data_IF_427489497508
#
_entry.id   IF_427489497508
#
_cell.length_a   1.000
_cell.length_b   1.000
_cell.length_c   1.000
_cell.angle_alpha   90.00
_cell.angle_beta   90.00
_cell.angle_gamma   90.00
#
_symmetry.space_group_name_H-M   'P 1'
#
loop_
_entity.id
_entity.type
_entity.pdbx_description
1 polymer ?
#
# COMPACT_ATOMS: atom_id res chain seq x y z
N UNK A 1 -10.78 -24.24 6.71
CA UNK A 1 -9.11 -24.04 6.82
C UNK A 1 -8.68 -24.10 5.30
N UNK A 2 -8.43 -22.83 4.54
CA UNK A 2 -7.86 -22.67 3.56
C UNK A 2 -6.44 -23.21 3.31
N UNK A 3 -5.90 -24.50 3.02
CA UNK A 3 -4.17 -24.83 2.85
C UNK A 3 -3.82 -23.72 1.84
N UNK A 4 -2.96 -22.65 1.94
CA UNK A 4 -2.81 -21.45 1.12
C UNK A 4 -1.44 -22.75 0.82
N UNK A 5 -1.50 -22.70 -0.89
CA UNK A 5 -0.42 -23.70 -1.56
C UNK A 5 0.35 -22.72 -1.57
N UNK A 6 1.96 -23.57 -1.18
CA UNK A 6 3.27 -23.20 -1.06
C UNK A 6 3.77 -21.67 -2.25
N UNK A 7 2.90 -21.78 -3.03
CA UNK A 7 3.21 -20.37 -3.94
C UNK A 7 2.31 -18.99 -3.54
N UNK A 8 1.33 -19.33 -2.61
CA UNK A 8 0.56 -18.31 -2.19
C UNK A 8 0.92 -17.75 -0.91
N UNK A 9 2.06 -18.04 -0.19
CA UNK A 9 3.03 -17.36 0.60
C UNK A 9 4.03 -17.06 0.08
N UNK A 10 4.20 -15.16 0.35
CA UNK A 10 5.33 -14.56 0.40
C UNK A 10 5.88 -14.34 1.71
N UNK A 11 7.37 -14.58 1.76
CA UNK A 11 8.15 -13.65 2.69
C UNK A 11 8.20 -12.57 2.95
N UNK A 12 8.59 -11.84 4.10
CA UNK A 12 8.72 -10.36 4.25
C UNK A 12 9.62 -10.13 2.97
N UNK A 13 10.28 -10.75 2.65
CA UNK A 13 11.13 -10.13 1.23
C UNK A 13 10.91 -10.22 0.09
N UNK A 14 10.14 -10.91 -0.17
CA UNK A 14 8.85 -10.45 -1.41
C UNK A 14 8.14 -9.70 -1.15
N UNK A 15 6.90 -9.54 0.11
CA UNK A 15 6.29 -8.68 0.05
C UNK A 15 7.06 -6.75 0.60
N UNK A 16 8.21 -6.74 0.67
CA UNK A 16 8.93 -6.12 0.31
C UNK A 16 9.49 -5.53 -0.85
N UNK A 17 9.16 -6.29 -2.09
CA UNK A 17 9.66 -6.04 -3.19
C UNK A 17 8.21 -5.83 -3.81
N UNK A 18 7.02 -6.28 -3.55
CA UNK A 18 5.80 -5.94 -4.01
C UNK A 18 5.42 -4.60 -3.71
N UNK A 19 5.68 -3.97 -2.35
CA UNK A 19 5.00 -2.85 -2.22
C UNK A 19 5.99 -1.95 -2.29
N UNK A 20 7.62 -2.17 -2.98
CA UNK A 20 8.53 -0.67 -3.29
C UNK A 20 8.92 -0.37 -1.39
N UNK A 21 9.23 -1.19 -0.99
CA UNK A 21 9.21 -0.94 0.81
C UNK A 21 10.24 -1.53 1.06
N UNK A 22 10.99 -0.71 2.78
CA UNK A 22 12.39 -1.88 3.36
C UNK A 22 11.35 -2.92 3.67
N UNK A 23 12.39 -3.86 4.31
CA UNK A 23 11.57 -5.20 5.40
C UNK A 23 11.19 -4.21 5.92
N UNK A 24 12.14 -3.56 7.08
CA UNK A 24 11.69 -2.68 8.05
C UNK A 24 10.66 -2.67 8.63
N UNK A 25 9.87 -1.80 7.39
CA UNK A 25 8.62 -1.11 7.34
C UNK A 25 7.79 -2.41 7.14
N UNK A 26 7.82 -3.43 6.61
CA UNK A 26 6.87 -4.79 6.81
C UNK A 26 6.98 -5.09 8.21
N UNK A 27 8.17 -5.51 8.44
CA UNK A 27 8.00 -6.08 10.11
C UNK A 27 7.71 -5.21 11.04
N UNK A 28 7.88 -3.62 11.32
CA UNK A 28 7.65 -3.00 12.14
C UNK A 28 5.98 -2.34 12.25
N UNK A 29 5.75 -2.28 10.97
CA UNK A 29 4.18 -1.07 10.65
C UNK A 29 3.54 -2.46 9.99
N UNK A 30 3.47 -3.33 9.17
CA UNK A 30 2.49 -3.87 8.77
C UNK A 30 2.08 -5.44 9.05
N UNK A 31 3.51 -6.13 9.98
CA UNK A 31 2.86 -7.25 10.66
C UNK A 31 2.76 -7.40 11.99
N UNK A 32 3.32 -6.19 12.70
CA UNK A 32 3.40 -5.79 14.21
C UNK A 32 2.04 -5.08 14.44
N UNK A 33 1.71 -4.25 13.71
CA UNK A 33 0.53 -4.07 13.38
C UNK A 33 -1.06 -4.67 13.27
N UNK A 34 -0.53 -6.00 12.47
CA UNK A 34 -1.34 -6.97 12.09
C UNK A 34 -2.16 -6.43 11.00
N UNK A 35 -1.83 -5.52 9.66
CA UNK A 35 -2.31 -5.09 8.77
C UNK A 35 -2.69 -5.93 7.45
N UNK A 36 -1.74 -6.69 7.58
CA UNK A 36 -1.45 -7.82 6.42
C UNK A 36 -1.78 -9.71 7.23
N UNK A 37 -3.06 -9.71 8.37
CA UNK A 37 -3.22 -11.08 8.76
C UNK A 37 -4.38 -11.77 7.53
N UNK A 38 -4.54 -12.65 7.50
CA UNK A 38 -3.21 -13.95 8.44
C UNK A 38 -1.93 -13.19 8.18
N UNK A 39 -1.13 -14.07 9.04
CA UNK A 39 0.10 -14.06 8.75
C UNK A 39 0.44 -15.70 9.16
N UNK A 40 1.24 -16.37 8.51
CA UNK A 40 1.77 -18.07 8.57
C UNK A 40 3.12 -18.03 9.22
N UNK A 41 3.22 -18.93 10.10
CA UNK A 41 4.68 -19.02 10.57
C UNK A 41 5.14 -20.39 10.01
N UNK A 42 6.36 -20.63 9.09
CA UNK A 42 6.84 -22.27 8.40
C UNK A 42 8.17 -21.59 9.13
N UNK A 43 8.31 -22.38 9.87
CA UNK A 43 10.15 -23.29 10.44
C UNK A 43 10.50 -21.98 11.27
N UNK A 44 9.80 -21.35 11.89
CA UNK A 44 10.34 -19.99 13.13
C UNK A 44 9.87 -18.30 11.71
N UNK A 45 9.86 -18.67 10.32
CA UNK A 45 9.85 -17.60 9.26
C UNK A 45 8.41 -17.08 9.02
N UNK A 46 8.05 -15.62 9.30
CA UNK A 46 6.42 -15.36 8.89
C UNK A 46 6.32 -15.00 7.43
N UNK A 47 5.46 -15.70 7.40
CA UNK A 47 5.02 -15.71 5.44
C UNK A 47 3.76 -14.70 5.61
N UNK A 48 3.44 -13.90 4.72
CA UNK A 48 1.98 -13.58 4.09
C UNK A 48 1.64 -13.85 3.28
N UNK A 49 -0.07 -14.29 3.26
CA UNK A 49 -0.87 -14.20 2.07
C UNK A 49 -0.65 -13.29 1.09
N UNK A 50 -0.53 -14.31 -0.23
CA UNK A 50 -0.43 -13.38 -1.18
C UNK A 50 -1.52 -12.28 -2.03
N UNK A 51 -2.47 -13.05 -1.88
CA UNK A 51 -3.56 -12.53 -2.30
C UNK A 51 -3.84 -10.92 -1.20
N UNK A 52 -3.38 -11.51 0.06
CA UNK A 52 -3.79 -9.73 0.76
C UNK A 52 -2.54 -9.12 0.68
N UNK A 53 -1.42 -9.17 0.06
CA UNK A 53 -0.41 -7.89 0.19
C UNK A 53 -0.84 -7.52 -0.96
N UNK A 54 -1.29 -8.44 -2.28
CA UNK A 54 -1.81 -7.76 -3.25
C UNK A 54 -2.85 -6.68 -2.98
N UNK A 55 -4.45 -7.01 -2.47
CA UNK A 55 -5.15 -6.40 -1.96
C UNK A 55 -4.67 -5.25 -1.30
N UNK A 56 -3.69 -5.26 -0.14
CA UNK A 56 -2.94 -4.07 0.04
C UNK A 56 -2.09 -3.03 -0.42
N UNK A 57 -1.68 -3.64 -1.55
CA UNK A 57 -1.14 -2.96 -2.55
C UNK A 57 -1.80 -1.88 -3.54
N UNK A 58 -3.11 -2.85 -4.05
CA UNK A 58 -4.22 -2.11 -5.03
C UNK A 58 -4.83 -1.00 -4.11
N UNK A 59 -5.25 -1.09 -2.81
CA UNK A 59 -5.70 -0.04 -1.83
C UNK A 59 -4.61 0.98 -1.61
N UNK A 60 -3.55 0.69 -1.36
CA UNK A 60 -2.55 2.14 -1.16
C UNK A 60 -2.42 2.81 -2.96
N UNK A 61 -2.74 1.97 -3.37
CA UNK A 61 -2.51 2.92 -4.87
C UNK A 61 -4.02 3.73 -5.22
N UNK A 62 -4.94 3.24 -5.09
CA UNK A 62 -6.36 4.04 -4.94
C UNK A 62 -6.13 5.22 -4.16
N UNK A 63 -5.71 4.92 -2.74
CA UNK A 63 -5.66 5.83 -2.21
C UNK A 63 -4.57 7.41 -2.26
N UNK A 64 -3.25 6.69 -2.67
CA UNK A 64 -2.54 7.48 -3.49
C UNK A 64 -3.12 8.20 -4.70
N UNK A 65 -3.72 7.72 -5.45
CA UNK A 65 -4.29 8.35 -7.36
C UNK A 65 -5.14 9.38 -6.29
N UNK A 66 -6.17 8.78 -5.35
CA UNK A 66 -7.11 9.80 -5.15
C UNK A 66 -6.88 11.02 -4.26
N UNK A 67 -5.62 11.09 -3.47
CA UNK A 67 -4.72 12.01 -2.79
C UNK A 67 -4.58 13.04 -4.05
N UNK A 68 -3.96 12.72 -5.35
CA UNK A 68 -3.13 13.50 -6.33
C UNK A 68 -4.27 14.04 -6.99
N UNK A 69 -5.17 13.15 -7.37
CA UNK A 69 -6.34 13.88 -7.91
C UNK A 69 -7.16 15.19 -6.84
N UNK A 70 -6.91 15.19 -5.61
CA UNK A 70 -7.24 16.08 -5.25
C UNK A 70 -6.48 17.28 -4.65
N UNK A 71 -5.57 16.86 -4.98
CA UNK A 71 -4.43 17.97 -5.13
C UNK A 71 -4.39 19.14 -6.14
N UNK A 72 -4.79 18.21 -7.24
CA UNK A 72 -4.64 18.82 -9.09
C UNK A 72 -6.09 19.45 -9.04
N UNK A 73 -7.06 19.04 -8.36
CA UNK A 73 -7.98 19.61 -8.16
C UNK A 73 -8.14 21.08 -7.33
N UNK A 74 -7.50 21.15 -6.34
CA UNK A 74 -7.16 22.05 -5.42
C UNK A 74 -6.20 23.18 -6.33
N UNK A 75 -4.91 22.49 -7.01
CA UNK A 75 -4.03 23.63 -7.77
C UNK A 75 -4.83 24.11 -8.82
N UNK A 76 -5.86 23.40 -9.28
CA UNK A 76 -6.47 23.93 -10.90
C UNK A 76 -7.51 25.51 -9.83
N UNK A 77 -8.00 25.07 -8.82
CA UNK A 77 -9.05 25.86 -8.16
C UNK A 77 -8.37 27.20 -8.30
N UNK A 78 -6.69 26.84 -7.29
CA UNK A 78 -6.36 28.29 -7.24
C UNK A 78 -5.48 29.13 -8.51
N UNK A 79 -4.94 28.03 -8.86
CA UNK A 79 -4.75 28.63 -10.39
C UNK A 79 -5.74 29.73 -11.33
N UNK A 80 -7.35 29.39 -11.54
CA UNK A 80 -8.14 30.06 -11.95
C UNK A 80 -8.92 31.48 -10.60
N UNK A 81 -8.59 31.34 -9.90
CA UNK A 81 -8.36 32.56 -8.62
C UNK A 81 -7.18 33.75 -9.19
N UNK A 82 -5.73 33.28 -8.94
CA UNK A 82 -4.73 34.19 -9.77
C UNK A 82 -5.19 34.79 -11.04
N UNK A 83 -6.11 33.97 -12.27
CA UNK A 83 -6.05 34.28 -13.50
C UNK A 83 -7.71 35.94 -13.79
N UNK A 84 -8.35 35.33 -12.71
CA UNK A 84 -9.48 35.94 -12.46
C UNK A 84 -9.24 37.64 -11.77
N UNK A 85 -8.19 37.58 -10.82
CA UNK A 85 -7.66 39.03 -10.06
C UNK A 85 -6.44 39.28 -11.17
N UNK A 86 -5.78 38.96 -11.96
CA UNK A 86 -4.99 39.60 -13.09
C UNK A 86 -6.16 40.29 -14.04
N UNK A 87 -7.35 40.07 -14.45
CA UNK A 87 -7.85 41.16 -15.50
C UNK A 87 -8.81 42.00 -14.91
N UNK A 88 -8.39 42.91 -13.62
CA UNK A 88 -8.79 44.60 -13.65
C UNK A 88 -7.19 45.48 -13.90
#
# INVERSE_FOLDING_TARGET
MVIADARDLMSVAEVAQLLFVSRGYVRNRLLRKHVLRPVVLVRGRKFVVRAKAEAYRRKRQRIARRALRELARISQGVRLYDNTTMSR
#
